data_IF_289499538871
#
_entry.id   IF_289499538871
#
_cell.length_a   1.000
_cell.length_b   1.000
_cell.length_c   1.000
_cell.angle_alpha   90.00
_cell.angle_beta   90.00
_cell.angle_gamma   90.00
#
_symmetry.space_group_name_H-M   'P 1'
#
loop_
_entity.id
_entity.type
_entity.pdbx_description
1 polymer ?
#
# COMPACT_ATOMS: atom_id res chain seq x y z
N UNK A 1 24.96 7.29 -10.79
CA UNK A 1 24.58 8.59 -9.90
C UNK A 1 25.46 8.45 -9.18
N UNK A 2 25.81 9.84 -8.41
CA UNK A 2 26.47 10.10 -7.37
C UNK A 2 25.37 10.32 -5.84
N UNK A 3 25.71 10.17 -4.81
CA UNK A 3 25.14 10.40 -3.66
C UNK A 3 24.32 11.97 -3.36
N UNK A 4 25.03 12.36 -4.14
CA UNK A 4 24.39 14.28 -4.31
C UNK A 4 23.66 14.15 -5.53
N UNK A 5 23.63 13.81 -6.61
CA UNK A 5 22.83 13.67 -7.68
C UNK A 5 21.34 12.74 -7.43
N UNK A 6 21.52 11.80 -6.70
CA UNK A 6 20.80 11.11 -5.96
C UNK A 6 19.77 11.80 -5.02
N UNK A 7 20.32 12.83 -4.35
CA UNK A 7 19.57 13.32 -3.11
C UNK A 7 18.58 14.35 -4.26
N UNK A 8 19.71 15.38 -4.80
CA UNK A 8 18.65 16.30 -5.70
C UNK A 8 17.56 15.22 -6.29
N UNK A 9 18.04 14.89 -7.18
CA UNK A 9 16.64 14.07 -8.32
C UNK A 9 15.36 13.41 -6.80
N UNK A 10 15.69 12.96 -6.08
CA UNK A 10 15.19 12.50 -4.94
C UNK A 10 13.95 13.97 -4.65
N UNK A 11 14.59 15.26 -4.11
CA UNK A 11 13.75 16.42 -3.40
C UNK A 11 13.03 17.01 -4.62
N UNK A 12 13.37 16.89 -5.83
CA UNK A 12 13.32 17.27 -7.23
C UNK A 12 11.90 16.71 -7.44
N UNK A 13 11.75 14.94 -7.16
CA UNK A 13 10.75 13.90 -7.56
C UNK A 13 9.71 14.24 -6.36
N UNK A 14 9.60 14.44 -5.87
CA UNK A 14 8.66 14.75 -4.76
C UNK A 14 8.41 16.08 -4.41
N UNK A 15 8.84 16.77 -5.04
CA UNK A 15 8.33 18.11 -4.87
C UNK A 15 7.21 17.99 -6.49
N UNK A 16 7.50 17.64 -7.48
CA UNK A 16 6.92 17.15 -8.39
C UNK A 16 5.29 16.36 -8.36
N UNK A 17 5.88 15.25 -7.28
CA UNK A 17 4.77 14.34 -6.79
C UNK A 17 3.49 15.00 -6.26
N UNK A 18 4.28 15.93 -5.35
CA UNK A 18 3.34 16.87 -4.88
C UNK A 18 2.33 17.92 -5.47
N UNK A 19 2.99 18.37 -6.42
CA UNK A 19 2.63 18.88 -7.33
C UNK A 19 1.21 18.80 -8.25
N UNK A 20 1.68 17.29 -8.45
CA UNK A 20 0.61 16.35 -9.47
C UNK A 20 -0.56 15.58 -8.38
N UNK A 21 -0.10 15.93 -7.24
CA UNK A 21 -1.40 15.38 -6.38
C UNK A 21 -2.38 16.51 -6.17
N UNK A 22 -1.81 18.16 -6.02
CA UNK A 22 -2.41 19.00 -5.55
C UNK A 22 -3.32 19.70 -6.87
N UNK A 23 -2.71 19.26 -8.19
CA UNK A 23 -3.79 19.39 -9.34
C UNK A 23 -4.56 18.00 -9.64
N UNK A 24 -4.39 16.89 -9.50
CA UNK A 24 -5.56 15.37 -9.54
C UNK A 24 -6.69 15.76 -7.90
N UNK A 25 -5.99 16.65 -7.05
CA UNK A 25 -7.06 16.79 -5.77
C UNK A 25 -8.02 17.98 -6.51
N UNK A 26 -7.50 18.95 -7.10
CA UNK A 26 -8.71 20.16 -7.63
C UNK A 26 -9.57 19.31 -8.57
N UNK A 27 -9.73 18.56 -9.68
CA UNK A 27 -10.14 17.61 -10.03
C UNK A 27 -11.40 16.77 -9.37
N UNK A 28 -10.72 16.30 -8.26
CA UNK A 28 -11.19 15.06 -7.48
C UNK A 28 -11.75 15.61 -6.85
N UNK A 29 -11.64 16.48 -5.86
CA UNK A 29 -12.40 17.03 -4.67
C UNK A 29 -13.13 18.35 -4.79
N UNK A 30 -13.92 18.15 -5.91
CA UNK A 30 -15.02 18.94 -6.27
C UNK A 30 -15.69 19.33 -5.73
N UNK A 31 -16.20 18.54 -4.58
CA UNK A 31 -17.65 19.00 -3.24
C UNK A 31 -16.85 18.27 -1.75
N UNK A 32 -15.77 17.88 -2.15
CA UNK A 32 -14.97 17.66 -0.52
C UNK A 32 -13.87 17.94 0.20
N UNK A 33 -13.81 18.51 1.27
CA UNK A 33 -12.81 18.73 2.26
C UNK A 33 -12.08 17.67 2.64
N UNK A 34 -12.31 16.46 2.55
CA UNK A 34 -11.79 15.20 3.15
C UNK A 34 -11.19 14.79 1.98
N UNK A 35 -9.84 14.57 1.76
CA UNK A 35 -9.15 13.86 0.80
C UNK A 35 -9.31 12.73 0.77
N UNK A 36 -9.94 12.01 1.40
CA UNK A 36 -9.90 10.55 1.40
C UNK A 36 -11.51 10.09 1.38
N UNK A 37 -12.34 11.17 1.11
CA UNK A 37 -13.18 10.64 0.39
C UNK A 37 -13.77 9.80 -0.28
N UNK A 38 -12.90 9.71 -1.60
CA UNK A 38 -13.07 8.27 -2.25
C UNK A 38 -12.99 7.46 -1.93
N UNK A 39 -11.85 7.29 -1.12
CA UNK A 39 -11.46 5.93 -1.12
C UNK A 39 -12.56 5.31 0.32
N UNK A 40 -13.46 6.29 1.16
CA UNK A 40 -14.14 5.84 1.78
C UNK A 40 -15.13 5.32 0.92
N UNK A 41 -15.89 6.15 0.21
CA UNK A 41 -16.99 6.27 -1.14
C UNK A 41 -16.91 4.30 -1.75
N UNK A 42 -16.25 4.86 -2.27
CA UNK A 42 -14.84 3.49 -3.30
C UNK A 42 -15.35 2.08 -2.07
N UNK A 43 -14.71 1.85 -0.88
CA UNK A 43 -14.96 1.08 -0.03
C UNK A 43 -16.36 0.79 0.77
N UNK A 44 -16.96 2.05 0.24
CA UNK A 44 -18.40 1.50 0.84
C UNK A 44 -19.39 0.48 -0.22
N UNK A 45 -19.41 1.12 -1.38
CA UNK A 45 -19.45 0.51 -2.39
C UNK A 45 -19.35 -0.62 -2.73
N UNK A 46 -18.15 -1.15 -2.71
CA UNK A 46 -17.76 -2.64 -2.87
C UNK A 46 -17.72 -3.35 -1.02
N UNK A 47 -17.54 -2.73 -0.56
CA UNK A 47 -18.04 -3.51 0.64
C UNK A 47 -16.73 -4.09 1.74
N UNK A 48 -15.53 -3.15 1.11
CA UNK A 48 -14.31 -3.02 1.82
C UNK A 48 -13.79 -2.05 2.67
N UNK A 49 -12.38 -2.32 2.92
CA UNK A 49 -12.06 -1.33 3.68
C UNK A 49 -11.36 -0.06 3.17
N UNK A 50 -11.61 1.20 3.03
CA UNK A 50 -10.99 2.55 2.87
C UNK A 50 -9.62 1.92 2.30
N UNK A 51 -8.79 1.25 3.44
CA UNK A 51 -7.05 0.76 3.44
C UNK A 51 -7.30 -0.04 2.27
N UNK A 52 -7.88 -1.08 2.12
CA UNK A 52 -7.80 -1.55 1.15
C UNK A 52 -8.56 -0.94 -0.49
N UNK A 53 -9.37 -0.32 -0.66
CA UNK A 53 -9.57 0.73 -1.70
C UNK A 53 -8.05 1.15 -1.76
N UNK A 54 -7.76 2.02 -1.13
CA UNK A 54 -6.27 2.48 -1.46
C UNK A 54 -5.24 1.77 -1.62
N UNK A 55 -5.46 0.86 -1.66
CA UNK A 55 -4.21 -0.54 -1.65
C UNK A 55 -4.75 -0.96 -3.03
N UNK A 56 -5.89 -0.76 -3.92
CA UNK A 56 -5.98 -1.12 -5.04
C UNK A 56 -5.62 -0.31 -6.31
N UNK A 57 -5.72 1.06 -6.24
CA UNK A 57 -4.73 2.33 -6.63
C UNK A 57 -3.75 2.14 -6.36
N UNK A 58 -2.99 1.43 -5.56
CA UNK A 58 -1.06 1.73 -5.59
C UNK A 58 -1.30 0.21 -6.22
N UNK A 59 -1.94 -0.73 -6.16
CA UNK A 59 -1.72 -2.26 -6.96
C UNK A 59 -1.61 -2.16 -8.53
N UNK A 60 -2.68 -1.26 -8.92
CA UNK A 60 -3.08 -1.07 -10.81
C UNK A 60 -1.36 0.24 -10.90
N UNK A 61 -0.60 0.95 -10.03
CA UNK A 61 0.35 0.72 -10.60
C UNK A 61 1.98 0.76 -10.61
N UNK A 62 2.05 -0.77 -9.42
CA UNK A 62 2.92 -1.75 -9.14
C UNK A 62 2.63 -2.74 -10.40
N UNK A 63 1.46 -2.70 -10.67
CA UNK A 63 1.28 -4.38 -11.74
C UNK A 63 1.63 -3.47 -13.00
N UNK A 64 1.32 -2.23 -13.37
CA UNK A 64 1.85 -1.36 -14.70
C UNK A 64 3.69 -1.66 -14.59
N UNK A 65 4.21 -1.02 -13.58
CA UNK A 65 5.72 -0.92 -13.35
C UNK A 65 5.97 -2.29 -14.04
N UNK A 66 5.08 -3.63 -12.66
CA UNK A 66 6.53 -4.67 -13.57
C UNK A 66 6.21 -4.99 -15.07
N UNK A 67 4.50 -4.67 -15.14
CA UNK A 67 4.41 -5.21 -16.76
C UNK A 67 5.73 -4.60 -17.95
N UNK A 68 6.15 -3.05 -17.55
CA UNK A 68 6.58 -2.73 -18.34
C UNK A 68 8.49 -2.78 -17.96
N UNK A 69 8.68 -3.26 -17.13
CA UNK A 69 9.84 -4.16 -16.21
C UNK A 69 9.93 -5.81 -17.32
N UNK A 70 8.67 -6.22 -17.23
CA UNK A 70 8.84 -7.87 -17.50
C UNK A 70 9.21 -7.62 -19.07
N UNK A 71 8.45 -6.61 -19.71
CA UNK A 71 8.22 -6.45 -21.37
C UNK A 71 9.28 -5.53 -22.16
N UNK A 72 9.97 -4.57 -21.39
CA UNK A 72 10.62 -3.52 -21.53
C UNK A 72 10.51 -2.45 -22.88
N UNK A 73 8.92 -2.46 -22.73
CA UNK A 73 8.03 -1.97 -23.51
C UNK A 73 6.98 -1.12 -22.83
N UNK A 74 6.86 0.37 -23.01
CA UNK A 74 5.80 0.96 -22.40
C UNK A 74 4.94 0.93 -22.90
N UNK A 75 4.04 0.16 -22.45
CA UNK A 75 2.78 0.03 -23.55
C UNK A 75 1.17 0.99 -23.19
N UNK A 76 1.54 2.10 -22.05
CA UNK A 76 0.42 3.39 -22.01
C UNK A 76 1.53 4.72 -22.07
N UNK A 77 0.42 5.77 -22.11
CA UNK A 77 1.21 6.75 -21.92
C UNK A 77 1.65 7.69 -20.84
N UNK A 78 1.55 6.80 -19.77
CA UNK A 78 1.86 6.91 -18.44
C UNK A 78 3.47 6.75 -18.16
N UNK A 79 4.21 7.00 -17.62
CA UNK A 79 5.63 6.66 -17.44
C UNK A 79 6.09 6.32 -16.50
N UNK A 80 6.88 5.21 -15.98
CA UNK A 80 7.49 4.70 -15.05
C UNK A 80 7.41 5.96 -13.86
N UNK A 81 7.95 6.83 -14.07
CA UNK A 81 8.49 7.92 -13.19
C UNK A 81 6.73 8.94 -12.79
N UNK A 82 5.77 8.99 -13.51
CA UNK A 82 4.32 9.63 -13.50
C UNK A 82 3.82 8.29 -12.00
N UNK A 83 3.82 6.93 -12.84
CA UNK A 83 3.60 5.83 -11.86
C UNK A 83 3.90 5.94 -10.14
N UNK A 84 5.79 6.16 -10.47
CA UNK A 84 6.48 6.21 -9.07
C UNK A 84 5.43 7.39 -8.47
N UNK A 85 5.22 8.61 -8.82
CA UNK A 85 4.93 9.67 -8.00
C UNK A 85 3.48 9.93 -7.34
N UNK A 86 2.66 8.87 -8.45
CA UNK A 86 1.19 8.20 -8.00
C UNK A 86 1.46 7.07 -6.95
N UNK A 87 1.88 6.02 -6.61
CA UNK A 87 2.28 5.16 -5.65
C UNK A 87 2.63 6.11 -4.30
N UNK A 88 3.99 7.12 -4.39
CA UNK A 88 4.18 8.04 -3.01
C UNK A 88 3.15 9.14 -2.61
N UNK A 89 2.40 9.47 -3.69
CA UNK A 89 1.46 10.20 -2.97
C UNK A 89 0.11 9.34 -2.21
N UNK A 90 -0.19 7.84 -2.58
CA UNK A 90 -0.90 7.26 -2.48
C UNK A 90 -0.48 6.39 -1.19
N UNK A 91 0.86 6.51 -0.99
CA UNK A 91 1.57 5.95 0.38
C UNK A 91 1.28 6.93 1.59
N UNK A 92 1.83 8.32 1.24
CA UNK A 92 1.48 9.77 1.83
C UNK A 92 -0.16 9.41 2.36
N UNK A 93 -0.77 9.22 1.71
CA UNK A 93 -2.76 9.31 1.95
C UNK A 93 -2.73 8.21 2.91
N UNK A 94 -2.34 6.91 3.14
CA UNK A 94 -2.19 5.72 3.47
C UNK A 94 -1.96 6.12 4.62
N UNK A 95 -0.43 6.75 5.04
CA UNK A 95 0.04 6.86 6.37
C UNK A 95 -0.70 8.47 7.07
N UNK A 96 -1.30 9.10 6.05
CA UNK A 96 -2.12 10.13 7.11
C UNK A 96 -3.63 9.30 7.52
N UNK A 97 -4.32 8.46 6.83
CA UNK A 97 -5.25 7.42 7.54
C UNK A 97 -4.92 6.79 8.28
N UNK A 98 -3.98 6.39 8.58
CA UNK A 98 -3.33 5.32 9.49
C UNK A 98 -3.14 6.72 11.14
N UNK A 99 -2.38 7.54 10.69
CA UNK A 99 -2.03 8.74 11.97
C UNK A 99 -3.33 8.98 12.47
N UNK A 100 -4.88 9.41 11.84
CA UNK A 100 -6.02 9.25 12.18
C UNK A 100 -7.18 8.68 12.48
N UNK A 101 -6.58 7.36 12.60
CA UNK A 101 -7.56 6.45 13.09
C UNK A 101 -7.07 5.98 14.54
N UNK A 102 -7.82 6.63 15.40
CA UNK A 102 -7.46 6.39 16.95
C UNK A 102 -7.06 4.97 17.43
N UNK A 103 -5.28 5.09 17.34
CA UNK A 103 -4.80 3.96 17.85
C UNK A 103 -5.37 3.40 18.94
N UNK A 104 -6.49 2.44 18.94
CA UNK A 104 -6.78 1.57 19.91
C UNK A 104 -5.22 1.08 21.05
N UNK A 105 -5.66 1.81 22.46
CA UNK A 105 -4.70 1.68 23.15
C UNK A 105 -4.10 0.45 23.03
N UNK A 106 -3.48 -0.43 22.77
CA UNK A 106 -2.49 -1.73 23.17
C UNK A 106 -1.80 -1.62 24.64
N UNK A 107 -2.70 -1.05 25.20
CA UNK A 107 -2.23 -1.50 26.78
C UNK A 107 -2.42 -2.23 27.60
N UNK A 108 -2.86 -3.17 27.02
CA UNK A 108 -3.85 -4.37 27.80
C UNK A 108 -3.15 -6.21 27.34
N UNK A 109 -2.08 -6.69 26.06
CA UNK A 109 -2.32 -7.82 26.07
C UNK A 109 -0.89 -8.02 26.68
N UNK A 110 -0.96 -8.97 27.63
CA UNK A 110 0.48 -9.52 28.22
C UNK A 110 1.50 -10.36 26.88
N UNK A 111 2.60 -9.72 27.10
CA UNK A 111 3.76 -10.12 25.95
C UNK A 111 3.45 -11.81 26.14
N UNK A 112 2.92 -12.36 25.42
CA UNK A 112 3.31 -14.00 25.58
C UNK A 112 4.75 -14.29 24.54
N UNK A 113 5.63 -14.24 25.86
CA UNK A 113 7.62 -15.03 25.54
C UNK A 113 7.15 -16.21 25.10
N UNK A 114 7.47 -15.75 23.79
CA UNK A 114 7.28 -17.24 22.89
C UNK A 114 9.17 -17.30 22.78
N UNK A 115 9.98 -17.31 23.87
CA UNK A 115 11.43 -17.65 23.91
C UNK A 115 11.72 -18.32 25.11
N UNK A 116 10.95 -19.76 25.53
CA UNK A 116 11.02 -19.82 26.66
C UNK A 116 10.62 -21.66 26.66
N UNK A 117 9.97 -22.16 25.82
CA UNK A 117 9.82 -23.13 25.66
C UNK A 117 10.22 -24.37 24.57
N UNK A 118 10.89 -23.93 23.79
CA UNK A 118 12.56 -24.65 23.60
C UNK A 118 13.25 -25.79 24.58
N UNK A 119 12.78 -26.59 25.67
CA UNK A 119 13.10 -28.04 26.32
C UNK A 119 12.50 -28.70 26.84
N UNK A 120 11.97 -29.06 26.13
CA UNK A 120 11.44 -30.79 26.59
C UNK A 120 10.03 -30.57 26.68
N UNK A 121 9.31 -31.27 25.78
CA UNK A 121 8.70 -33.18 25.88
C UNK A 121 8.16 -33.22 24.55
N UNK A 122 7.99 -34.91 24.35
CA UNK A 122 7.73 -35.57 23.18
C UNK A 122 6.32 -35.69 23.18
N UNK A 123 5.96 -35.62 21.72
CA UNK A 123 4.44 -36.17 21.21
C UNK A 123 3.49 -35.38 20.52
N UNK A 124 3.17 -35.31 19.65
CA UNK A 124 1.73 -35.34 18.95
C UNK A 124 1.64 -33.99 17.61
N UNK A 125 1.64 -34.59 16.47
CA UNK A 125 1.24 -34.16 15.12
C UNK A 125 -0.01 -32.86 15.44
N UNK A 126 0.26 -31.67 14.83
CA UNK A 126 -0.58 -30.66 14.17
C UNK A 126 0.38 -29.53 13.41
N UNK A 127 -0.05 -29.78 11.83
CA UNK A 127 0.86 -28.73 11.13
C UNK A 127 0.42 -26.87 11.29
N UNK A 128 1.47 -26.52 11.46
CA UNK A 128 1.52 -24.84 11.69
C UNK A 128 1.69 -24.63 10.14
N UNK A 129 0.18 -24.38 9.50
CA UNK A 129 0.32 -23.95 7.89
C UNK A 129 0.68 -22.20 8.13
N UNK A 130 1.52 -21.63 7.59
CA UNK A 130 1.83 -20.41 6.94
C UNK A 130 0.99 -19.78 6.28
N UNK A 131 0.59 -18.35 5.89
CA UNK A 131 0.02 -17.82 5.59
C UNK A 131 0.10 -17.81 3.67
N UNK A 132 0.86 -18.43 3.25
CA UNK A 132 0.90 -18.48 1.75
C UNK A 132 -0.22 -19.54 1.37
N UNK A 133 -0.69 -20.56 1.57
CA UNK A 133 -1.52 -21.53 1.21
C UNK A 133 -3.01 -21.33 0.75
N UNK A 134 -3.63 -20.22 1.33
CA UNK A 134 -4.80 -19.79 1.04
C UNK A 134 -5.45 -19.78 -0.20
N UNK A 135 -4.55 -19.25 -1.02
CA UNK A 135 -4.74 -18.24 -2.21
C UNK A 135 -4.58 -19.68 -3.35
N UNK A 136 -4.15 -20.65 -3.22
CA UNK A 136 -4.20 -21.78 -4.25
C UNK A 136 -5.61 -22.80 -4.79
N UNK A 137 -6.29 -22.53 -3.75
CA UNK A 137 -7.55 -23.38 -3.99
C UNK A 137 -8.40 -22.78 -4.54
N UNK A 138 -8.77 -21.35 -4.92
CA UNK A 138 -9.41 -20.89 -6.04
C UNK A 138 -9.38 -20.23 -7.34
N UNK A 139 -8.62 -21.32 -7.81
CA UNK A 139 -8.42 -21.28 -9.43
C UNK A 139 -8.98 -22.57 -9.80
N UNK A 140 -10.08 -22.96 -9.14
CA UNK A 140 -10.63 -24.74 -9.69
C UNK A 140 -11.75 -24.71 -9.51
N UNK A 141 -12.62 -23.55 -9.42
CA UNK A 141 -13.93 -23.74 -10.32
C UNK A 141 -14.24 -23.67 -11.61
#
# INVERSE_FOLDING_TARGET
MTYEEFNKFRDDFLARAGSLSAKKSEEYTISSEDKLYNFKHVASRLGITPEQALMTYVLKHVDAICNDAKTGAIVSEETVEARAMDIVNYMILLAAYKAHIPQENNNGKPETNISRAIAGDDSGDASISTEPEKWNQLQQQ
#
